data_IF_210949763722
#
_entry.id   IF_210949763722
#
_cell.length_a   1.000
_cell.length_b   1.000
_cell.length_c   1.000
_cell.angle_alpha   90.00
_cell.angle_beta   90.00
_cell.angle_gamma   90.00
#
_symmetry.space_group_name_H-M   'P 1'
#
loop_
_entity.id
_entity.type
_entity.pdbx_description
1 polymer ?
#
# COMPACT_ATOMS: atom_id res chain seq x y z
N UNK A 1 21.08 -8.21 -13.24
CA UNK A 1 19.73 -9.11 -13.09
C UNK A 1 18.78 -7.44 -13.31
N UNK A 2 18.42 -7.15 -14.06
CA UNK A 2 17.16 -6.19 -13.89
C UNK A 2 16.10 -6.76 -12.95
N UNK A 3 15.86 -5.90 -11.63
CA UNK A 3 14.74 -6.12 -10.85
C UNK A 3 13.82 -5.27 -11.16
N UNK A 4 12.84 -6.70 -11.30
CA UNK A 4 11.20 -5.97 -11.25
C UNK A 4 10.98 -5.47 -10.20
N UNK A 5 9.95 -4.09 -9.92
CA UNK A 5 8.82 -3.59 -9.26
C UNK A 5 7.83 -3.66 -9.89
N UNK A 6 6.87 -3.63 -8.92
CA UNK A 6 5.41 -3.32 -9.09
C UNK A 6 4.83 -2.21 -8.20
N UNK A 7 4.25 -1.47 -8.71
CA UNK A 7 3.61 0.25 -8.45
C UNK A 7 2.49 -0.24 -8.95
N UNK A 8 1.12 0.66 -7.92
CA UNK A 8 -0.05 0.70 -8.39
C UNK A 8 -0.57 2.31 -7.33
N UNK A 9 -1.12 2.81 -8.42
CA UNK A 9 -1.34 4.07 -7.62
C UNK A 9 -3.10 4.31 -8.11
N UNK A 10 -3.99 4.39 -6.89
CA UNK A 10 -5.71 4.58 -7.20
C UNK A 10 -5.65 5.35 -6.94
N UNK A 11 -6.66 5.58 -8.40
CA UNK A 11 -7.67 7.34 -8.23
C UNK A 11 -9.37 6.80 -7.61
N UNK A 12 -10.05 6.79 -6.80
CA UNK A 12 -11.24 6.66 -6.22
C UNK A 12 -12.34 7.29 -7.28
N UNK A 13 -13.81 6.62 -7.60
CA UNK A 13 -14.48 7.30 -8.03
C UNK A 13 -14.46 7.42 -9.35
N UNK A 14 -13.51 7.12 -10.39
CA UNK A 14 -13.25 7.25 -12.02
C UNK A 14 -12.81 8.34 -12.37
N UNK A 15 -12.70 8.58 -13.62
CA UNK A 15 -12.31 9.80 -14.30
C UNK A 15 -13.46 10.16 -15.59
N UNK A 16 -12.88 11.54 -16.15
CA UNK A 16 -14.03 11.89 -16.48
C UNK A 16 -13.32 11.46 -18.13
N UNK A 17 -13.75 10.64 -18.68
CA UNK A 17 -13.17 9.96 -19.92
C UNK A 17 -12.91 11.05 -21.28
N UNK A 18 -13.41 11.93 -21.36
CA UNK A 18 -13.32 12.88 -22.41
C UNK A 18 -12.06 13.46 -21.99
N UNK A 19 -12.02 13.81 -20.70
CA UNK A 19 -10.69 14.93 -20.47
C UNK A 19 -9.44 13.34 -20.25
N UNK A 20 -10.13 11.78 -19.96
CA UNK A 20 -8.87 11.02 -19.81
C UNK A 20 -8.39 10.53 -20.71
N UNK A 21 -9.00 9.74 -21.72
CA UNK A 21 -8.93 9.15 -23.04
C UNK A 21 -8.33 9.97 -24.41
N UNK A 22 -7.14 9.44 -24.73
CA UNK A 22 -6.71 9.70 -26.17
C UNK A 22 -8.02 9.80 -26.39
N UNK A 23 -7.89 10.64 -28.48
CA UNK A 23 -8.96 10.47 -28.97
C UNK A 23 -8.99 9.31 -30.11
N UNK A 24 -8.10 8.82 -30.00
CA UNK A 24 -7.77 7.72 -31.31
C UNK A 24 -6.76 6.35 -30.45
N UNK A 25 -6.68 5.38 -31.15
CA UNK A 25 -6.23 4.19 -30.47
C UNK A 25 -4.51 4.24 -31.48
N UNK A 26 -4.03 3.54 -30.68
CA UNK A 26 -2.53 2.94 -31.30
C UNK A 26 -1.33 3.72 -30.71
N UNK A 27 -0.67 4.00 -31.74
CA UNK A 27 0.89 4.42 -31.27
C UNK A 27 0.72 6.27 -31.93
N UNK A 28 0.09 6.93 -32.81
CA UNK A 28 -0.01 8.23 -32.82
C UNK A 28 -1.35 8.98 -32.29
N UNK A 29 -1.55 8.44 -30.88
CA UNK A 29 -2.28 9.42 -30.07
C UNK A 29 -1.57 10.73 -29.40
N UNK A 30 -2.61 11.53 -29.59
CA UNK A 30 -2.26 13.04 -28.88
C UNK A 30 -2.55 12.37 -27.37
N UNK A 31 -1.97 13.20 -26.28
CA UNK A 31 -2.18 13.41 -24.54
C UNK A 31 -3.48 13.93 -24.80
N UNK A 32 -4.44 13.14 -23.62
CA UNK A 32 -5.72 14.37 -23.23
C UNK A 32 -5.00 15.07 -22.15
N UNK A 33 -5.78 16.53 -21.89
CA UNK A 33 -5.45 17.29 -21.03
C UNK A 33 -5.21 16.64 -19.43
N UNK A 34 -6.03 15.59 -19.49
CA UNK A 34 -5.75 15.12 -17.86
C UNK A 34 -4.07 14.31 -17.88
N UNK A 35 -3.74 13.52 -19.06
CA UNK A 35 -2.25 12.66 -19.62
C UNK A 35 -1.17 13.73 -19.80
N UNK A 36 -1.15 15.24 -20.62
CA UNK A 36 -0.68 16.05 -20.81
C UNK A 36 0.92 16.31 -19.76
N UNK A 37 0.49 15.85 -18.21
CA UNK A 37 2.18 16.28 -17.69
C UNK A 37 2.82 15.11 -17.82
N UNK A 38 2.32 13.88 -18.81
CA UNK A 38 2.89 12.94 -18.62
C UNK A 38 3.84 12.89 -20.12
N UNK A 39 3.63 13.89 -20.91
CA UNK A 39 4.12 13.66 -22.25
C UNK A 39 5.71 13.63 -21.99
N UNK A 40 6.28 13.65 -21.01
CA UNK A 40 7.81 13.69 -21.25
C UNK A 40 8.12 11.69 -20.79
N UNK A 41 6.70 10.74 -20.61
CA UNK A 41 7.07 9.31 -20.57
C UNK A 41 6.40 8.46 -21.55
N UNK A 42 5.54 9.36 -22.66
CA UNK A 42 4.95 8.78 -23.76
C UNK A 42 5.26 7.66 -24.36
N UNK A 43 6.72 7.58 -24.29
CA UNK A 43 7.43 6.49 -24.97
C UNK A 43 7.56 5.02 -24.26
N UNK A 44 7.32 5.44 -22.85
CA UNK A 44 7.32 3.98 -22.02
C UNK A 44 5.57 3.71 -21.28
N UNK A 45 4.31 4.64 -21.92
CA UNK A 45 3.48 4.70 -21.11
C UNK A 45 2.02 4.14 -22.39
N UNK A 46 1.59 3.44 -21.43
CA UNK A 46 0.05 3.15 -22.08
C UNK A 46 -0.92 3.44 -21.68
N UNK A 47 -1.82 3.57 -22.66
CA UNK A 47 -3.09 3.83 -21.88
C UNK A 47 -4.16 2.81 -22.34
N UNK A 48 -4.95 2.25 -21.30
CA UNK A 48 -5.79 1.22 -21.63
C UNK A 48 -7.17 1.65 -21.46
N UNK A 49 -7.95 1.10 -22.17
CA UNK A 49 -9.59 1.60 -22.31
C UNK A 49 -10.07 -0.02 -22.03
N UNK A 50 -11.35 0.22 -21.57
CA UNK A 50 -12.93 -1.25 -22.06
C UNK A 50 -12.16 -2.00 -21.44
N UNK A 51 -11.53 -2.00 -20.10
CA UNK A 51 -11.36 -2.72 -18.88
C UNK A 51 -12.34 -2.40 -17.99
N UNK A 52 -12.90 -3.95 -17.65
CA UNK A 52 -14.44 -4.14 -16.95
C UNK A 52 -14.28 -5.21 -15.91
N UNK A 53 -14.60 -5.01 -14.76
CA UNK A 53 -14.74 -6.08 -14.00
C UNK A 53 -16.24 -6.69 -14.10
N UNK A 54 -16.63 -7.74 -14.19
CA UNK A 54 -17.99 -8.16 -14.68
C UNK A 54 -19.08 -8.22 -13.04
N UNK A 55 -19.74 -7.33 -13.29
CA UNK A 55 -20.78 -7.80 -11.64
C UNK A 55 -21.31 -8.68 -11.84
N UNK A 56 -21.56 -9.88 -10.85
CA UNK A 56 -22.66 -10.90 -10.87
C UNK A 56 -24.23 -10.03 -10.43
N UNK A 57 -24.84 -10.87 -11.60
CA UNK A 57 -26.54 -10.60 -11.71
C UNK A 57 -26.96 -10.55 -10.03
N UNK A 58 -27.90 -9.70 -9.92
CA UNK A 58 -28.58 -9.46 -8.65
C UNK A 58 -28.05 -9.46 -7.11
N UNK A 59 -26.79 -8.60 -7.00
CA UNK A 59 -26.80 -7.23 -6.21
C UNK A 59 -26.37 -5.76 -6.29
N UNK A 60 -27.48 -5.63 -6.38
CA UNK A 60 -27.52 -4.11 -6.23
C UNK A 60 -26.75 -3.21 -5.11
N UNK A 61 -26.49 -1.98 -5.09
CA UNK A 61 -25.49 -1.46 -4.15
C UNK A 61 -23.84 -1.37 -3.69
N UNK A 62 -23.71 -0.87 -2.92
CA UNK A 62 -22.41 -1.44 -2.77
C UNK A 62 -21.04 -0.90 -3.68
N UNK A 63 -21.58 -0.23 -4.68
CA UNK A 63 -20.64 0.55 -5.93
C UNK A 63 -19.45 0.72 -5.65
N UNK A 64 -19.01 1.19 -4.23
CA UNK A 64 -17.83 2.20 -3.82
C UNK A 64 -16.91 0.61 -2.93
N UNK A 65 -17.31 -0.27 -2.37
CA UNK A 65 -17.47 -1.05 -1.63
C UNK A 65 -16.32 -2.24 -2.68
N UNK A 66 -17.27 -2.16 -3.94
CA UNK A 66 -17.40 -3.18 -4.94
C UNK A 66 -16.04 -2.73 -5.66
N UNK A 67 -16.11 -1.31 -6.19
CA UNK A 67 -14.84 -0.34 -6.69
C UNK A 67 -13.59 -0.81 -6.33
N UNK A 68 -13.25 -0.62 -4.97
CA UNK A 68 -12.11 -0.75 -3.98
C UNK A 68 -11.58 -2.15 -4.08
N UNK A 69 -12.41 -3.04 -3.87
CA UNK A 69 -11.99 -4.70 -3.69
C UNK A 69 -11.82 -4.66 -5.50
N UNK A 70 -12.52 -4.64 -5.60
CA UNK A 70 -11.98 -5.74 -7.23
C UNK A 70 -11.32 -5.16 -7.76
N UNK A 71 -10.56 -4.06 -7.97
CA UNK A 71 -9.14 -3.35 -8.64
C UNK A 71 -8.19 -4.18 -8.88
N UNK A 72 -8.00 -4.90 -7.86
CA UNK A 72 -6.66 -5.56 -7.79
C UNK A 72 -6.93 -7.45 -7.41
N UNK A 73 -8.52 -7.34 -7.01
CA UNK A 73 -8.97 -8.77 -6.74
C UNK A 73 -9.96 -9.10 -7.74
N UNK A 74 -10.51 -8.53 -8.59
CA UNK A 74 -11.62 -8.80 -9.76
C UNK A 74 -12.98 -9.68 -8.53
N UNK A 75 -12.95 -9.70 -7.50
CA UNK A 75 -13.56 -10.63 -6.45
C UNK A 75 -15.12 -9.40 -6.23
N UNK A 76 -16.03 -10.05 -5.97
CA UNK A 76 -16.94 -8.84 -5.42
C UNK A 76 -17.52 -9.56 -4.66
N UNK A 77 -17.12 -8.24 -3.28
CA UNK A 77 -17.38 -8.86 -2.11
C UNK A 77 -18.87 -9.42 -1.41
N UNK A 78 -19.14 -9.83 -0.66
CA UNK A 78 -20.46 -10.32 -0.03
C UNK A 78 -21.10 -8.66 0.97
N UNK A 79 -22.12 -8.86 0.81
CA UNK A 79 -22.97 -8.02 1.46
C UNK A 79 -23.18 -8.84 2.94
N UNK A 80 -22.18 -7.82 3.56
CA UNK A 80 -22.00 -8.01 5.18
C UNK A 80 -21.14 -6.89 5.77
N UNK A 81 -21.40 -6.49 6.96
CA UNK A 81 -20.65 -5.69 7.64
C UNK A 81 -19.38 -6.73 8.58
N UNK A 82 -19.74 -8.30 8.65
CA UNK A 82 -18.66 -8.60 9.55
C UNK A 82 -18.10 -9.90 8.79
N UNK A 83 -18.38 -10.27 8.40
CA UNK A 83 -17.77 -11.59 6.99
C UNK A 83 -17.27 -11.12 5.98
N UNK A 84 -15.80 -10.73 6.02
CA UNK A 84 -15.09 -10.59 4.76
C UNK A 84 -14.16 -11.74 3.73
N UNK A 85 -14.82 -11.44 2.98
CA UNK A 85 -14.51 -11.96 1.18
C UNK A 85 -13.79 -11.35 0.24
N UNK A 86 -12.65 -10.72 -0.05
CA UNK A 86 -12.15 -10.08 -1.25
C UNK A 86 -11.16 -11.21 -2.31
N UNK A 87 -11.13 -12.49 -1.44
CA UNK A 87 -9.62 -12.85 -2.37
C UNK A 87 -8.39 -11.98 -2.31
N UNK A 88 -7.22 -13.05 -2.94
CA UNK A 88 -5.81 -11.98 -2.80
C UNK A 88 -5.70 -10.84 -3.81
N UNK A 89 -5.21 -10.08 -3.72
CA UNK A 89 -5.05 -8.76 -4.77
C UNK A 89 -3.61 -8.87 -5.23
N UNK A 90 -3.54 -8.84 -6.51
CA UNK A 90 -2.72 -8.99 -7.34
C UNK A 90 -1.41 -8.54 -6.79
N UNK A 91 -1.21 -7.22 -6.17
CA UNK A 91 -0.10 -6.86 -5.47
C UNK A 91 0.45 -7.94 -4.24
N UNK A 92 -0.15 -8.53 -3.84
CA UNK A 92 -0.20 -10.06 -2.49
C UNK A 92 0.23 -11.08 -3.55
N UNK A 93 -0.07 -11.60 -4.34
CA UNK A 93 0.71 -12.64 -4.99
C UNK A 93 1.70 -12.02 -5.44
N UNK A 94 2.24 -11.05 -6.06
CA UNK A 94 3.37 -10.47 -6.18
C UNK A 94 4.57 -10.26 -4.94
N UNK A 95 4.07 -9.69 -3.72
CA UNK A 95 4.80 -10.06 -2.51
C UNK A 95 5.10 -10.98 -2.14
N UNK A 96 4.51 -11.83 -2.25
CA UNK A 96 4.52 -13.66 -2.35
C UNK A 96 6.38 -13.56 -3.12
N UNK A 97 5.59 -14.03 -4.26
CA UNK A 97 7.41 -14.03 -5.28
C UNK A 97 8.27 -13.45 -4.73
N UNK A 98 8.04 -11.62 -4.44
CA UNK A 98 8.90 -10.92 -4.01
C UNK A 98 9.85 -10.36 -2.74
N UNK A 99 8.98 -10.71 -2.16
CA UNK A 99 8.52 -9.79 -0.26
C UNK A 99 10.24 -10.98 -0.12
N UNK A 100 10.35 -12.20 -0.28
CA UNK A 100 11.67 -12.87 0.23
C UNK A 100 13.02 -12.26 -0.21
N UNK A 101 13.34 -11.34 -0.85
CA UNK A 101 14.11 -10.76 -1.60
C UNK A 101 14.27 -9.54 -1.01
N UNK A 102 13.24 -8.52 -0.11
CA UNK A 102 13.51 -7.00 0.12
C UNK A 102 12.89 -7.65 1.84
N UNK A 103 13.25 -6.48 2.44
CA UNK A 103 12.90 -6.28 4.54
C UNK A 103 11.83 -6.24 4.25
N UNK A 104 11.05 -5.39 3.23
CA UNK A 104 9.45 -5.54 3.21
C UNK A 104 8.92 -5.92 2.28
N UNK A 105 8.06 -6.90 2.27
CA UNK A 105 7.16 -7.78 1.22
C UNK A 105 6.65 -6.94 0.50
N UNK A 106 5.45 -5.61 0.99
CA UNK A 106 4.84 -5.01 0.34
C UNK A 106 4.95 -3.76 1.63
N UNK A 107 4.50 -2.56 0.87
CA UNK A 107 4.21 -1.35 1.30
C UNK A 107 2.94 -0.53 0.49
N UNK A 108 1.97 -0.39 1.63
CA UNK A 108 0.56 -0.42 1.25
C UNK A 108 0.31 1.35 2.33
N UNK A 109 0.00 1.97 1.13
CA UNK A 109 -0.20 3.23 1.10
C UNK A 109 -1.53 4.51 0.74
N UNK A 110 -1.21 5.22 1.00
CA UNK A 110 -2.78 6.14 1.21
C UNK A 110 -2.71 8.02 1.72
N UNK A 111 -3.03 8.07 1.04
CA UNK A 111 -3.34 10.01 1.64
C UNK A 111 -4.22 10.23 2.35
N UNK A 112 -5.35 9.85 2.43
CA UNK A 112 -6.51 9.89 3.81
C UNK A 112 -6.44 8.62 4.60
N UNK A 113 -6.51 8.74 6.00
CA UNK A 113 -6.82 8.45 7.15
C UNK A 113 -7.45 6.61 6.80
N UNK A 114 -7.11 5.63 7.22
CA UNK A 114 -8.08 4.32 6.66
C UNK A 114 -8.69 4.13 7.92
N UNK A 115 -10.19 4.28 8.40
CA UNK A 115 -10.78 3.40 8.73
C UNK A 115 -11.57 2.35 8.26
N UNK A 116 -10.96 1.29 9.19
CA UNK A 116 -10.94 -0.16 8.61
C UNK A 116 -12.43 -0.74 9.49
N UNK A 117 -12.73 -0.34 10.56
CA UNK A 117 -14.05 -0.76 11.49
C UNK A 117 -15.39 0.08 10.86
N UNK A 118 -16.61 -0.71 11.10
CA UNK A 118 -17.99 -0.22 10.49
C UNK A 118 -18.42 -0.43 9.93
N UNK A 119 -19.64 -0.15 9.35
CA UNK A 119 -20.35 -0.38 8.09
C UNK A 119 -20.06 1.20 7.34
N UNK A 120 -19.51 1.64 5.88
CA UNK A 120 -19.29 2.56 5.27
C UNK A 120 -20.22 2.98 3.92
N UNK A 121 -20.38 1.49 3.22
CA UNK A 121 -21.30 1.22 2.26
C UNK A 121 -22.69 0.47 2.49
N UNK A 122 -23.73 0.94 2.53
CA UNK A 122 -25.02 0.02 2.66
C UNK A 122 -24.35 -1.30 2.67
N UNK A 123 -24.79 -2.37 3.81
CA UNK A 123 -24.37 -3.57 3.74
C UNK A 123 -23.16 -4.12 3.73
N UNK A 124 -22.49 -3.03 3.61
CA UNK A 124 -20.62 -3.45 3.28
C UNK A 124 -19.78 -3.19 4.40
N UNK A 125 -18.77 -3.46 5.16
CA UNK A 125 -18.18 -3.58 5.71
C UNK A 125 -17.43 -2.23 5.28
N UNK A 126 -16.52 -1.19 6.09
CA UNK A 126 -15.41 -0.08 5.63
C UNK A 126 -14.65 -0.43 4.82
N UNK A 127 -14.16 -1.40 5.59
CA UNK A 127 -12.40 -2.07 4.70
C UNK A 127 -12.93 -2.27 3.21
N UNK A 128 -13.75 -2.70 2.70
CA UNK A 128 -13.60 -2.93 1.12
C UNK A 128 -13.54 -1.78 0.39
N UNK A 129 -14.06 -0.52 1.01
CA UNK A 129 -13.68 0.70 0.29
C UNK A 129 -12.64 1.64 1.12
N UNK A 130 -11.90 1.31 1.71
CA UNK A 130 -10.83 1.59 2.68
C UNK A 130 -9.41 1.19 2.31
N UNK A 131 -9.45 -0.25 1.61
CA UNK A 131 -8.24 -0.67 1.00
C UNK A 131 -8.35 -1.14 -0.53
N UNK A 132 -7.17 -1.32 -1.08
CA UNK A 132 -7.06 -2.12 -2.45
C UNK A 132 -6.60 -3.14 -2.20
N UNK A 133 -5.16 -3.70 -1.20
CA UNK A 133 -4.47 -4.19 -0.89
C UNK A 133 -5.62 -5.47 0.51
N UNK A 134 -5.49 -6.72 -0.26
CA UNK A 134 -5.65 -8.15 0.76
C UNK A 134 -4.53 -9.41 0.35
N UNK A 135 -4.03 -9.48 1.55
CA UNK A 135 -3.35 -10.71 1.83
C UNK A 135 -3.95 -12.12 1.65
N UNK A 136 -5.06 -12.27 1.93
CA UNK A 136 -6.01 -13.26 2.36
C UNK A 136 -7.34 -13.39 1.97
N UNK A 137 -8.13 -13.56 1.31
CA UNK A 137 -9.66 -13.39 1.36
C UNK A 137 -10.48 -12.80 2.28
N UNK A 138 -9.94 -12.48 3.68
CA UNK A 138 -10.27 -12.19 4.78
C UNK A 138 -9.53 -11.03 5.88
N UNK A 139 -8.20 -11.14 5.44
CA UNK A 139 -7.08 -10.13 5.82
C UNK A 139 -6.78 -9.74 4.84
N UNK A 140 -7.28 -8.03 5.07
CA UNK A 140 -7.37 -6.24 4.33
C UNK A 140 -5.58 -6.47 5.13
N UNK A 141 -5.01 -5.46 3.79
CA UNK A 141 -3.89 -4.90 4.55
C UNK A 141 -3.97 -2.97 4.71
N UNK A 142 -3.94 -2.72 6.01
CA UNK A 142 -4.42 -1.17 6.28
C UNK A 142 -2.91 -0.75 5.61
N UNK A 143 -3.44 0.54 4.94
CA UNK A 143 -2.69 1.53 4.37
C UNK A 143 -2.33 2.56 5.60
N UNK A 144 -1.20 3.55 5.15
CA UNK A 144 -0.47 3.96 6.06
C UNK A 144 -0.16 5.53 4.90
N UNK A 145 -1.22 6.41 6.17
CA UNK A 145 -0.89 7.87 5.37
C UNK A 145 -0.51 9.02 5.87
N UNK A 146 0.94 8.42 7.07
CA UNK A 146 1.57 9.53 7.69
C UNK A 146 2.82 9.27 7.21
N UNK A 147 3.25 10.54 6.28
CA UNK A 147 4.96 9.97 5.76
C UNK A 147 6.08 9.84 7.00
N UNK A 148 5.81 10.52 7.93
CA UNK A 148 6.83 9.77 9.31
C UNK A 148 7.13 8.55 9.63
N UNK A 149 5.63 8.23 9.80
CA UNK A 149 5.39 6.67 10.23
C UNK A 149 5.69 5.69 8.39
N UNK A 150 5.71 6.11 7.28
CA UNK A 150 6.17 5.34 6.47
C UNK A 150 7.81 5.36 6.98
N UNK A 151 8.35 6.50 6.88
CA UNK A 151 9.91 6.50 7.25
C UNK A 151 10.49 5.83 7.88
N UNK A 152 9.61 5.35 9.39
CA UNK A 152 10.11 5.02 10.59
C UNK A 152 9.76 3.27 10.02
N UNK A 153 9.42 3.24 9.18
CA UNK A 153 8.43 1.68 8.44
C UNK A 153 9.66 1.11 7.94
N UNK A 154 9.92 2.36 6.59
CA UNK A 154 11.53 1.87 5.97
C UNK A 154 12.56 2.13 6.41
N UNK A 155 13.45 2.87 7.79
CA UNK A 155 14.66 3.49 8.34
C UNK A 155 14.33 3.02 9.65
N UNK A 156 13.33 2.56 10.34
CA UNK A 156 13.78 2.82 11.92
C UNK A 156 13.29 3.78 12.37
N UNK A 157 13.55 4.73 13.38
CA UNK A 157 13.33 5.68 13.90
C UNK A 157 14.26 6.93 14.01
N UNK A 158 15.11 6.50 12.90
CA UNK A 158 16.46 7.62 13.08
C UNK A 158 16.00 8.71 12.20
N UNK A 159 16.92 9.60 12.70
CA UNK A 159 16.65 10.78 12.44
C UNK A 159 16.47 11.07 10.26
N UNK A 160 17.18 10.41 10.25
CA UNK A 160 17.77 10.54 8.61
C UNK A 160 18.39 9.06 7.97
N UNK A 161 17.95 9.21 6.34
CA UNK A 161 18.46 7.85 5.98
C UNK A 161 20.24 7.92 5.81
N UNK A 162 20.80 8.46 7.46
CA UNK A 162 22.66 8.22 7.26
C UNK A 162 22.61 6.53 7.75
N UNK A 163 23.82 6.22 7.20
CA UNK A 163 24.20 4.71 7.04
C UNK A 163 24.39 4.21 8.47
N UNK A 164 25.19 5.25 9.36
CA UNK A 164 25.34 4.84 10.64
C UNK A 164 24.21 4.56 11.63
N UNK A 165 23.40 5.13 11.17
CA UNK A 165 22.07 5.27 11.60
C UNK A 165 21.29 4.34 11.65
N UNK A 166 21.25 3.73 10.83
CA UNK A 166 20.87 2.69 10.33
C UNK A 166 21.62 1.28 10.65
N UNK A 167 22.95 0.99 10.57
CA UNK A 167 24.18 -0.16 11.19
C UNK A 167 23.55 -0.01 12.81
N UNK A 168 23.50 0.92 13.65
CA UNK A 168 22.84 0.81 15.38
C UNK A 168 21.87 0.89 15.19
N UNK A 169 20.87 0.72 14.07
CA UNK A 169 19.47 0.22 14.56
C UNK A 169 19.59 -0.99 14.29
N UNK A 170 20.13 -1.86 13.43
CA UNK A 170 20.07 -3.01 13.30
C UNK A 170 20.93 -3.88 13.98
N UNK A 171 22.03 -3.27 14.59
CA UNK A 171 22.39 -4.14 16.21
C UNK A 171 21.29 -4.06 17.33
N UNK A 172 20.39 -2.79 17.71
CA UNK A 172 20.01 -2.57 18.17
C UNK A 172 18.48 -3.73 18.13
N UNK A 173 18.16 -3.88 16.77
CA UNK A 173 16.68 -4.98 16.96
C UNK A 173 17.21 -5.89 17.25
N UNK A 174 18.49 -6.00 16.42
CA UNK A 174 19.20 -8.06 16.74
C UNK A 174 19.00 -8.24 18.21
N UNK A 175 19.70 -7.79 19.10
CA UNK A 175 19.94 -7.26 20.04
C UNK A 175 18.59 -7.86 21.12
N UNK A 176 17.15 -7.27 20.70
CA UNK A 176 16.10 -7.64 21.04
C UNK A 176 15.75 -8.75 20.66
N UNK A 177 15.83 -8.76 19.13
CA UNK A 177 15.67 -10.12 18.89
C UNK A 177 16.09 -11.72 19.74
N UNK A 178 17.13 -11.50 19.50
CA UNK A 178 18.21 -12.26 20.62
C UNK A 178 17.19 -12.94 22.24
N UNK A 179 17.15 -11.65 22.52
CA UNK A 179 16.34 -11.94 23.94
C UNK A 179 15.15 -12.35 23.85
N UNK A 180 14.22 -11.89 22.88
CA UNK A 180 13.18 -12.39 22.65
C UNK A 180 12.99 -14.11 22.46
N UNK A 181 13.69 -14.00 21.69
CA UNK A 181 14.07 -15.83 21.00
C UNK A 181 14.37 -16.71 21.97
N UNK A 182 15.35 -16.18 23.17
CA UNK A 182 15.70 -16.52 24.33
C UNK A 182 14.79 -17.01 25.44
N UNK A 183 13.84 -15.94 25.63
CA UNK A 183 12.56 -16.24 26.53
C UNK A 183 11.05 -17.27 26.14
N UNK A 184 11.49 -16.96 24.37
CA UNK A 184 10.28 -18.36 24.08
C UNK A 184 10.96 -19.21 24.15
N UNK A 185 12.15 -19.50 24.08
CA UNK A 185 12.90 -20.98 23.93
C UNK A 185 12.74 -21.36 25.26
N UNK A 186 12.33 -20.59 26.09
CA UNK A 186 12.35 -21.46 27.82
C UNK A 186 11.07 -21.25 27.88
N UNK A 187 10.51 -20.57 27.25
CA UNK A 187 8.86 -20.63 28.07
C UNK A 187 8.59 -21.67 27.20
N UNK A 188 8.73 -22.33 25.73
CA UNK A 188 8.55 -23.45 24.93
C UNK A 188 8.60 -24.83 25.97
N UNK A 189 9.84 -25.02 26.99
CA UNK A 189 10.18 -25.88 27.55
C UNK A 189 8.87 -26.06 28.53
N UNK A 190 7.92 -25.07 28.91
CA UNK A 190 7.15 -25.38 30.62
C UNK A 190 5.83 -25.31 30.01
N UNK A 191 5.35 -25.20 28.53
CA UNK A 191 3.99 -25.01 27.62
C UNK A 191 3.58 -26.55 27.24
N UNK A 192 2.04 -26.56 28.04
CA UNK A 192 1.46 -27.79 26.92
C UNK A 192 1.26 -27.68 25.44
N UNK A 193 0.92 -28.55 24.57
CA UNK A 193 0.75 -28.88 23.81
C UNK A 193 -0.10 -28.05 22.80
N UNK A 194 -1.42 -27.49 23.52
CA UNK A 194 -2.31 -26.49 22.87
C UNK A 194 -1.52 -25.22 23.19
N UNK A 195 -0.46 -24.78 23.92
CA UNK A 195 0.05 -23.39 23.89
C UNK A 195 1.15 -23.49 22.96
N UNK A 196 1.86 -24.86 22.84
CA UNK A 196 2.83 -24.74 21.95
C UNK A 196 2.28 -24.50 20.68
N UNK A 197 1.37 -24.99 19.97
CA UNK A 197 1.13 -24.67 18.58
C UNK A 197 0.62 -22.92 18.44
N UNK A 198 -0.15 -22.39 19.87
CA UNK A 198 0.31 -20.55 19.45
C UNK A 198 1.33 -20.17 19.65
N UNK A 199 2.43 -20.71 20.54
CA UNK A 199 3.62 -20.21 20.57
C UNK A 199 4.01 -20.50 19.09
N UNK A 200 3.70 -21.61 18.70
CA UNK A 200 4.25 -21.54 17.02
C UNK A 200 4.08 -20.88 16.36
N UNK A 201 2.94 -19.99 16.08
CA UNK A 201 2.57 -19.13 15.21
C UNK A 201 2.88 -17.55 15.62
N UNK A 202 3.68 -17.58 16.88
CA UNK A 202 4.69 -16.77 17.09
C UNK A 202 6.02 -16.70 16.94
N UNK A 203 6.48 -17.95 16.76
CA UNK A 203 7.91 -18.41 16.06
C UNK A 203 7.59 -17.92 14.44
N UNK A 204 7.09 -18.38 14.26
CA UNK A 204 6.86 -17.87 12.39
C UNK A 204 6.91 -16.14 12.45
N UNK A 205 6.00 -15.21 13.21
CA UNK A 205 6.76 -14.04 13.41
C UNK A 205 8.10 -13.41 13.74
N UNK A 206 8.71 -13.49 14.74
CA UNK A 206 10.12 -14.11 15.06
C UNK A 206 10.87 -14.01 13.90
N UNK A 207 11.07 -15.50 12.92
CA UNK A 207 11.50 -15.81 12.00
C UNK A 207 11.35 -14.79 11.19
N UNK A 208 10.36 -14.14 10.72
CA UNK A 208 10.42 -12.99 9.74
C UNK A 208 11.02 -11.45 9.81
N UNK A 209 10.99 -11.29 11.22
CA UNK A 209 12.26 -10.32 12.03
C UNK A 209 13.15 -10.74 12.08
N UNK A 210 13.28 -11.72 12.25
CA UNK A 210 15.14 -12.52 11.79
C UNK A 210 15.34 -12.21 10.34
N UNK A 211 14.55 -12.54 9.39
CA UNK A 211 14.76 -12.71 7.99
C UNK A 211 14.90 -10.75 7.61
N UNK A 212 14.46 -9.90 7.65
CA UNK A 212 13.88 -9.10 7.63
C UNK A 212 15.11 -8.55 7.72
N UNK A 213 15.76 -8.54 9.62
CA UNK A 213 17.21 -8.25 10.08
C UNK A 213 18.66 -8.69 8.77
N UNK A 214 18.38 -9.60 8.69
CA UNK A 214 19.45 -10.15 7.59
C UNK A 214 19.40 -9.69 6.77
N UNK A 215 18.31 -9.28 5.70
CA UNK A 215 18.40 -8.75 4.74
C UNK A 215 18.67 -7.39 4.90
N UNK A 216 18.60 -6.42 6.34
CA UNK A 216 18.84 -5.19 6.38
C UNK A 216 20.80 -5.08 6.48
N UNK A 217 20.91 -5.78 7.23
CA UNK A 217 22.60 -6.18 7.12
C UNK A 217 23.19 -6.83 5.94
N UNK A 218 22.49 -7.49 5.19
CA UNK A 218 23.28 -7.78 3.81
C UNK A 218 22.76 -6.24 2.96
N UNK A 219 22.30 -5.76 3.43
CA UNK A 219 22.06 -4.73 2.59
C UNK A 219 22.51 -2.94 2.83
N UNK A 220 23.24 -3.24 4.41
CA UNK A 220 23.42 -1.85 4.76
C UNK A 220 24.61 -0.78 4.10
N UNK A 221 25.19 -1.67 3.67
CA UNK A 221 26.32 -1.16 2.12
C UNK A 221 25.30 -0.41 1.69
N UNK A 222 24.40 -0.45 1.05
CA UNK A 222 23.87 -0.01 -0.46
C UNK A 222 23.97 1.59 -0.01
N UNK A 223 23.89 2.22 -1.33
CA UNK A 223 23.80 3.62 -1.08
C UNK A 223 22.26 4.21 -1.29
N UNK A 224 21.36 4.75 -0.30
CA UNK A 224 20.52 5.21 -0.10
C UNK A 224 20.22 6.71 -0.35
N UNK A 225 19.98 7.16 -0.66
CA UNK A 225 20.02 8.55 -1.04
C UNK A 225 19.20 9.73 0.33
N UNK A 226 19.75 10.36 0.45
CA UNK A 226 19.70 11.45 1.89
C UNK A 226 18.29 11.91 1.56
N UNK A 227 17.76 11.76 2.79
CA UNK A 227 16.06 11.94 3.26
C UNK A 227 15.88 12.43 4.83
N UNK A 228 15.70 13.49 5.19
CA UNK A 228 15.50 13.90 6.62
C UNK A 228 14.18 12.89 7.05
N UNK A 229 13.67 12.61 8.40
CA UNK A 229 12.60 12.33 8.63
C UNK A 229 11.49 12.94 8.56
N UNK A 230 10.19 12.97 8.01
CA UNK A 230 9.36 13.85 7.80
C UNK A 230 9.20 14.02 9.08
N UNK A 231 8.03 15.41 9.23
CA UNK A 231 8.00 15.75 10.61
C UNK A 231 6.17 15.25 10.78
N UNK A 232 5.80 14.67 9.83
CA UNK A 232 4.31 14.18 10.16
C UNK A 232 3.37 14.64 8.55
N UNK A 233 2.04 15.03 8.66
CA UNK A 233 1.23 14.44 7.73
C UNK A 233 1.35 16.14 7.09
N UNK A 234 1.78 16.35 6.06
CA UNK A 234 1.31 18.19 5.34
C UNK A 234 0.05 18.49 5.85
N UNK A 235 -0.16 20.01 5.87
CA UNK A 235 -1.42 20.37 5.57
C UNK A 235 -1.99 20.51 4.38
N UNK A 236 -0.84 21.05 3.62
CA UNK A 236 -1.26 20.88 2.33
C UNK A 236 -1.11 19.62 1.37
N UNK A 237 -1.93 19.50 0.48
CA UNK A 237 -2.17 18.24 -0.04
C UNK A 237 -1.49 17.82 -1.32
N UNK A 238 -0.89 18.58 -1.81
CA UNK A 238 0.02 18.39 -3.37
C UNK A 238 1.44 17.90 -2.18
N UNK A 239 2.02 18.84 -1.42
CA UNK A 239 2.92 18.74 -0.23
C UNK A 239 3.40 17.30 -0.33
N UNK A 240 1.29 16.93 0.94
CA UNK A 240 1.90 15.42 0.98
C UNK A 240 1.53 14.24 0.10
N UNK A 241 1.50 14.68 -1.06
CA UNK A 241 1.56 13.69 -2.21
C UNK A 241 2.58 13.36 -2.59
N UNK A 242 3.31 14.50 -2.98
CA UNK A 242 4.76 15.03 -3.09
C UNK A 242 5.89 14.27 -2.70
N UNK A 243 5.39 13.78 -1.29
CA UNK A 243 5.98 13.14 -0.29
C UNK A 243 5.98 11.84 -0.14
N UNK A 244 5.07 11.82 -0.06
CA UNK A 244 4.66 9.78 -0.38
C UNK A 244 5.15 9.44 -1.12
N UNK A 245 5.50 10.10 -2.95
CA UNK A 245 6.04 9.77 -3.67
C UNK A 245 7.10 9.38 -3.92
N UNK A 246 7.74 10.90 -2.97
CA UNK A 246 9.20 10.50 -2.31
C UNK A 246 9.74 9.32 -2.07
N UNK A 247 9.20 8.88 -0.65
CA UNK A 247 9.27 8.00 0.12
C UNK A 247 9.03 6.31 -0.54
N UNK A 248 7.89 6.24 -1.62
CA UNK A 248 8.09 5.04 -2.62
C UNK A 248 9.34 4.96 -3.74
N UNK A 249 10.07 5.93 -3.60
CA UNK A 249 10.80 6.25 -5.04
C UNK A 249 11.84 5.76 -4.22
N UNK A 250 11.95 5.76 -3.02
CA UNK A 250 13.20 6.19 -2.14
C UNK A 250 13.01 4.49 -1.97
N UNK A 251 11.91 3.92 -1.37
CA UNK A 251 12.20 2.82 -0.88
C UNK A 251 12.17 1.62 -2.47
N UNK A 252 11.79 1.88 -3.22
CA UNK A 252 12.28 1.60 -4.74
C UNK A 252 13.68 1.17 -4.89
N UNK A 253 14.87 2.66 -5.02
CA UNK A 253 15.96 3.17 -4.94
C UNK A 253 16.74 1.88 -3.89
N UNK A 254 16.25 1.60 -2.79
CA UNK A 254 16.85 1.11 -1.34
C UNK A 254 16.44 -0.51 -1.72
N UNK A 255 15.54 -0.99 -2.83
CA UNK A 255 15.15 -2.01 -2.88
C UNK A 255 14.53 -2.36 -1.34
N UNK A 256 14.19 -1.98 -0.51
CA UNK A 256 13.07 -1.79 0.67
C UNK A 256 12.01 -3.10 0.61
N UNK A 257 11.42 -2.11 -0.33
CA UNK A 257 10.32 -3.50 -1.10
C UNK A 257 10.28 -3.40 -2.55
N UNK A 258 9.45 -4.29 -3.30
CA UNK A 258 9.31 -4.22 -4.84
C UNK A 258 8.01 -4.44 -5.06
N UNK A 259 6.73 -3.69 -4.02
CA UNK A 259 5.50 -4.01 -4.01
C UNK A 259 5.36 -2.81 -3.36
N UNK A 260 4.19 -2.33 -4.02
CA UNK A 260 3.65 -1.00 -3.69
C UNK A 260 2.29 -0.54 -4.11
N UNK A 261 1.44 -0.09 -2.98
CA UNK A 261 0.04 0.14 -3.60
C UNK A 261 -0.15 1.46 -2.70
N UNK A 262 -0.34 2.51 -3.82
CA UNK A 262 -0.97 3.56 -2.82
C UNK A 262 -1.78 4.37 -3.61
N UNK A 263 -3.17 4.66 -2.70
CA UNK A 263 -4.66 5.28 -2.77
C UNK A 263 -4.41 7.26 -2.59
N UNK A 264 -4.39 7.54 -3.42
CA UNK A 264 -4.76 8.97 -3.73
C UNK A 264 -5.77 9.52 -2.99
N UNK A 265 -6.99 8.68 -2.63
CA UNK A 265 -8.21 8.83 -2.51
C UNK A 265 -8.89 7.60 -1.98
N UNK A 266 -9.73 8.16 -0.51
CA UNK A 266 -10.31 6.14 -0.49
C UNK A 266 -11.99 6.65 -1.29
N UNK A 267 -12.65 5.73 -1.49
CA UNK A 267 -14.11 5.46 -2.26
C UNK A 267 -14.88 6.54 -1.75
N UNK A 268 -15.29 7.10 -0.65
CA UNK A 268 -15.61 7.85 0.47
C UNK A 268 -14.80 9.51 0.60
N UNK A 269 -13.85 9.55 0.07
CA UNK A 269 -13.17 10.74 0.27
C UNK A 269 -14.13 12.26 -0.05
N UNK A 270 -13.48 12.66 1.82
CA UNK A 270 -13.91 14.07 1.76
C UNK A 270 -13.15 14.94 1.29
N UNK A 271 -12.17 15.06 1.12
CA UNK A 271 -10.86 15.55 0.51
C UNK A 271 -11.49 16.66 -0.96
N UNK A 272 -11.16 18.07 -0.25
CA UNK A 272 -11.38 19.55 -1.46
C UNK A 272 -9.82 19.50 -1.50
N UNK A 273 -9.81 20.48 -2.96
CA UNK A 273 -9.10 20.36 -4.06
C UNK A 273 -8.95 22.20 -4.62
N UNK A 274 -8.97 23.02 -3.51
CA UNK A 274 -8.95 24.66 -3.29
C UNK A 274 -7.95 25.18 -4.73
N UNK A 275 -6.98 24.29 -4.21
CA UNK A 275 -5.64 24.25 -5.09
C UNK A 275 -5.56 24.52 -6.75
N UNK A 276 -6.84 23.69 -7.03
CA UNK A 276 -7.12 24.09 -8.32
C UNK A 276 -8.43 24.23 -8.26
N UNK A 277 -9.01 25.37 -7.62
CA UNK A 277 -10.37 25.63 -7.79
C UNK A 277 -11.30 24.63 -7.51
N UNK A 278 -11.54 23.47 -7.05
CA UNK A 278 -12.53 22.73 -6.87
C UNK A 278 -12.64 22.39 -5.22
N UNK A 279 -13.37 23.49 -4.99
CA UNK A 279 -13.80 23.47 -3.62
C UNK A 279 -14.66 22.62 -2.43
N UNK A 280 -15.08 21.54 -3.43
CA UNK A 280 -16.49 20.78 -3.31
C UNK A 280 -15.71 19.37 -2.89
N UNK A 281 -16.21 18.48 -2.14
CA UNK A 281 -15.68 17.44 -1.50
C UNK A 281 -15.57 16.57 -2.38
N UNK A 282 -14.56 15.44 -2.93
CA UNK A 282 -14.13 14.51 -4.21
C UNK A 282 -15.22 13.29 -4.32
N UNK A 283 -15.37 13.27 -3.27
CA UNK A 283 -16.80 11.84 -3.31
C UNK A 283 -18.38 12.53 -3.80
N UNK A 284 -18.72 13.73 -2.89
CA UNK A 284 -20.07 14.46 -3.74
C UNK A 284 -20.27 14.68 -5.12
N UNK A 285 -18.94 15.16 -5.66
CA UNK A 285 -18.52 15.58 -6.92
C UNK A 285 -18.62 14.58 -7.71
N UNK A 286 -18.11 13.50 -7.65
CA UNK A 286 -18.51 12.12 -8.51
C UNK A 286 -19.70 11.47 -8.78
N UNK A 287 -20.98 11.97 -7.80
CA UNK A 287 -21.87 11.69 -8.44
C UNK A 287 -23.12 12.27 -8.98
N UNK A 288 -22.26 13.44 -10.38
CA UNK A 288 -22.83 14.51 -11.24
C UNK A 288 -22.47 14.22 -12.24
#
# INVERSE_FOLDING_TARGET
>A
KSVHRFGVVYVPNGVIHSAWLPGVEGTSYELSPTLAPLAPFRDRMVVLSGLSCVSPPGRPGGFHAKAATRFLTDVTPPTSETWLDAGISMDQVLATEFGSKTQLASLELAVESNETAGACDIGFACVYSNTIAWKSANTPLPTQNNPRAVFERLFGDSRSTDARARLARIEQDRSILDSVTEETARLRGTLGASDRAKLGEYLESVRDVERRLRLAEEQSDRDVPWMDRPAGIPADYDAHVDLMFDLMLLAYQSDLTRVITFMLGREFSGMTYPQIGVPDAHHPISHH
#
